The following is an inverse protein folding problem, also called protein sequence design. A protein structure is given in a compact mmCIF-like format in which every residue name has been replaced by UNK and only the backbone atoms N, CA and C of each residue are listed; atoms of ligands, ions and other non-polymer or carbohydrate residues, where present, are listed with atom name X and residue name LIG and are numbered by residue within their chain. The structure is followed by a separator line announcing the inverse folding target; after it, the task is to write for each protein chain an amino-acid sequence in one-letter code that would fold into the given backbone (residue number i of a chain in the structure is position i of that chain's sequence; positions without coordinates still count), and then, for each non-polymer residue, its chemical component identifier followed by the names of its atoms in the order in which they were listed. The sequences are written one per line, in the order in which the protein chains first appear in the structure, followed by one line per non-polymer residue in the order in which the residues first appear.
data_IF_940480134609
#
_entry.id   IF_940480134609
#
_cell.length_a   1.000
_cell.length_b   1.000
_cell.length_c   1.000
_cell.angle_alpha   90.00
_cell.angle_beta   90.00
_cell.angle_gamma   90.00
#
_symmetry.space_group_name_H-M   'P 1'
#
loop_
_entity.id
_entity.type
_entity.pdbx_description
1 polymer ?
#
# COMPACT_ATOMS: atom_id res chain seq x y z
N UNK A 1 8.92 -14.35 -3.17
CA UNK A 1 10.24 -15.24 -2.63
C UNK A 1 10.86 -16.38 -3.58
N UNK A 2 11.67 -16.45 -3.80
CA UNK A 2 12.45 -17.99 -4.83
C UNK A 2 12.92 -18.48 -3.52
N UNK A 3 13.49 -19.72 -4.15
CA UNK A 3 14.85 -20.89 -2.99
C UNK A 3 15.81 -19.89 -2.70
N UNK A 4 16.13 -19.66 -3.74
CA UNK A 4 17.73 -19.05 -3.05
C UNK A 4 17.31 -17.63 -2.12
N UNK A 5 16.44 -16.73 -2.01
CA UNK A 5 15.85 -16.04 -1.37
C UNK A 5 15.63 -16.44 0.34
N UNK A 6 15.30 -17.58 -0.04
CA UNK A 6 15.17 -18.41 1.21
C UNK A 6 16.08 -18.64 2.04
N UNK A 7 17.06 -19.50 1.10
CA UNK A 7 18.15 -20.43 1.80
C UNK A 7 19.11 -19.08 2.28
N UNK A 8 19.38 -17.79 2.12
CA UNK A 8 20.05 -17.02 1.83
C UNK A 8 20.01 -16.34 3.14
N UNK A 9 18.30 -16.30 3.64
CA UNK A 9 17.74 -15.44 4.83
C UNK A 9 17.93 -16.38 5.99
N UNK A 10 17.86 -17.94 5.42
CA UNK A 10 17.53 -18.86 6.38
C UNK A 10 19.38 -19.12 6.98
N UNK A 11 20.79 -18.54 6.51
CA UNK A 11 21.95 -18.39 6.53
C UNK A 11 22.10 -17.21 7.61
N UNK A 12 21.00 -16.48 7.00
CA UNK A 12 21.46 -15.22 7.63
C UNK A 12 21.20 -14.73 9.52
N UNK A 13 19.59 -15.21 9.56
CA UNK A 13 18.97 -15.80 10.50
C UNK A 13 20.18 -16.90 11.44
N UNK A 14 21.22 -17.64 11.15
CA UNK A 14 21.90 -18.71 11.79
C UNK A 14 21.58 -19.90 11.47
N UNK A 15 20.72 -20.48 10.52
CA UNK A 15 19.96 -21.59 10.17
C UNK A 15 21.33 -22.18 9.55
N UNK A 16 21.71 -24.04 10.08
CA UNK A 16 22.69 -24.35 9.88
C UNK A 16 21.92 -25.72 8.98
N UNK A 17 22.41 -26.80 7.87
CA UNK A 17 22.22 -27.47 7.55
C UNK A 17 22.80 -28.79 7.92
N UNK A 18 22.04 -29.95 7.73
CA UNK A 18 21.91 -30.84 8.99
C UNK A 18 23.10 -31.73 8.46
N UNK A 19 23.51 -31.91 7.45
CA UNK A 19 25.14 -32.91 6.99
C UNK A 19 25.87 -31.95 7.37
N UNK A 20 26.51 -30.88 6.48
CA UNK A 20 27.48 -29.87 5.73
C UNK A 20 26.87 -28.47 4.93
N UNK A 21 27.89 -27.66 4.96
CA UNK A 21 27.65 -26.27 4.47
C UNK A 21 27.43 -26.65 3.05
N UNK A 22 27.71 -27.33 2.39
CA UNK A 22 27.65 -27.79 1.20
C UNK A 22 26.11 -28.18 0.74
N UNK A 23 25.10 -28.75 1.87
CA UNK A 23 23.86 -29.83 1.38
C UNK A 23 23.03 -28.53 1.77
N UNK A 24 23.05 -27.33 1.81
CA UNK A 24 21.81 -26.42 1.44
C UNK A 24 20.59 -26.56 0.65
N UNK A 25 20.99 -27.39 -0.57
CA UNK A 25 19.60 -27.94 -1.31
C UNK A 25 19.06 -29.46 -0.79
N UNK A 26 19.71 -30.05 0.49
CA UNK A 26 19.07 -31.11 0.98
C UNK A 26 18.52 -31.01 2.02
N UNK A 27 17.12 -30.47 2.25
CA UNK A 27 15.96 -29.86 2.85
C UNK A 27 15.66 -29.94 4.00
N UNK A 28 16.95 -30.22 4.95
CA UNK A 28 16.79 -30.29 6.57
C UNK A 28 18.01 -29.37 7.24
N UNK A 29 17.43 -28.33 7.93
CA UNK A 29 17.98 -27.23 8.39
C UNK A 29 17.96 -27.40 9.95
N UNK A 30 19.00 -27.38 10.81
CA UNK A 30 18.63 -27.19 12.59
C UNK A 30 18.63 -25.47 12.32
N UNK A 31 17.41 -25.35 13.35
CA UNK A 31 16.99 -23.99 13.51
C UNK A 31 17.02 -24.21 15.39
N UNK A 32 17.14 -23.47 16.21
CA UNK A 32 16.54 -22.90 17.48
C UNK A 32 15.51 -21.88 17.15
N UNK A 33 14.73 -21.47 18.44
CA UNK A 33 14.04 -20.45 18.65
C UNK A 33 14.23 -19.41 18.06
N UNK A 34 15.11 -18.90 18.82
CA UNK A 34 15.79 -17.87 18.32
C UNK A 34 16.18 -17.70 17.00
N UNK A 35 17.11 -18.62 16.46
CA UNK A 35 16.85 -18.49 14.78
C UNK A 35 15.60 -18.63 14.19
N UNK A 36 14.86 -19.81 14.60
CA UNK A 36 13.34 -19.05 13.78
C UNK A 36 12.75 -18.01 13.72
N UNK A 37 12.82 -17.18 14.95
CA UNK A 37 12.36 -15.46 15.20
C UNK A 37 12.95 -14.63 14.29
N UNK A 38 14.37 -15.22 14.01
CA UNK A 38 15.30 -14.02 13.43
C UNK A 38 14.60 -13.92 11.81
N UNK A 39 14.29 -15.45 11.42
CA UNK A 39 14.82 -15.43 10.05
C UNK A 39 12.59 -15.22 9.67
N UNK A 40 12.06 -15.43 10.52
CA UNK A 40 10.45 -14.70 10.49
C UNK A 40 10.48 -13.34 10.59
N UNK A 41 11.47 -12.61 11.31
CA UNK A 41 11.59 -11.48 11.09
C UNK A 41 12.60 -10.57 9.77
N UNK A 42 13.37 -11.29 9.30
CA UNK A 42 14.10 -11.11 7.65
C UNK A 42 12.99 -11.52 6.84
N UNK A 43 11.76 -12.50 6.91
CA UNK A 43 10.51 -12.71 5.50
C UNK A 43 9.84 -11.91 6.06
N UNK A 44 9.35 -11.15 7.28
CA UNK A 44 8.65 -10.02 7.68
C UNK A 44 9.20 -8.14 7.35
N UNK A 45 10.60 -8.68 7.12
CA UNK A 45 11.02 -7.39 6.43
C UNK A 45 11.06 -7.17 4.76
N UNK A 46 11.17 -8.17 4.19
CA UNK A 46 11.53 -8.42 2.80
C UNK A 46 10.05 -8.46 2.20
N UNK A 47 9.28 -8.69 2.95
CA UNK A 47 7.60 -8.76 2.03
C UNK A 47 7.27 -7.41 2.44
N UNK A 48 7.87 -6.50 3.83
CA UNK A 48 7.50 -5.37 3.99
C UNK A 48 7.92 -4.27 2.72
N UNK A 49 9.47 -4.92 2.65
CA UNK A 49 10.19 -3.70 1.56
C UNK A 49 9.41 -3.83 0.03
N UNK A 50 9.30 -5.25 -0.14
CA UNK A 50 8.37 -5.18 -1.47
C UNK A 50 7.22 -4.32 -1.91
N UNK A 51 6.13 -4.50 -0.61
CA UNK A 51 4.97 -3.19 -0.49
C UNK A 51 5.32 -2.01 -0.38
N UNK A 52 6.35 -1.46 0.46
CA UNK A 52 7.06 0.24 0.40
C UNK A 52 7.54 0.19 -1.09
N UNK A 53 8.23 -0.38 -1.90
CA UNK A 53 8.86 0.02 -3.13
C UNK A 53 7.19 -0.61 -4.09
N UNK A 54 6.48 -0.94 -4.13
CA UNK A 54 5.38 -0.84 -4.56
C UNK A 54 4.70 0.47 -4.79
N UNK A 55 3.92 0.61 -3.79
CA UNK A 55 3.57 1.97 -3.08
C UNK A 55 4.61 3.14 -3.12
N UNK A 56 5.91 3.15 -3.01
CA UNK A 56 6.41 4.45 -3.42
C UNK A 56 6.72 4.35 -5.62
N UNK A 57 6.39 3.61 -6.14
CA UNK A 57 6.24 2.83 -7.77
C UNK A 57 4.90 3.76 -8.04
N UNK A 58 3.90 3.42 -7.51
CA UNK A 58 2.45 3.91 -7.94
C UNK A 58 2.33 5.56 -6.99
N UNK A 59 3.21 6.48 -6.55
CA UNK A 59 3.10 7.46 -5.86
C UNK A 59 2.82 7.62 -4.69
N UNK A 60 2.74 6.47 -4.07
CA UNK A 60 2.10 6.63 -2.47
C UNK A 60 3.63 6.95 -1.35
N UNK A 61 2.68 7.59 -0.71
CA UNK A 61 4.06 7.53 0.23
C UNK A 61 4.25 6.10 1.29
N UNK A 62 5.00 5.78 2.14
CA UNK A 62 5.20 4.66 2.63
C UNK A 62 5.35 5.07 3.89
N UNK A 63 4.88 6.03 4.88
CA UNK A 63 4.51 6.68 6.37
C UNK A 63 6.01 5.85 7.25
N UNK A 64 5.61 6.04 8.27
CA UNK A 64 6.39 5.81 9.41
C UNK A 64 5.94 4.01 9.84
N UNK A 65 5.38 3.11 8.92
CA UNK A 65 5.44 1.94 9.69
C UNK A 65 6.41 1.38 9.45
N UNK A 66 6.55 0.14 10.63
CA UNK A 66 8.04 -1.06 10.39
C UNK A 66 7.15 -2.27 9.92
N UNK A 67 5.82 -2.31 9.91
CA UNK A 67 5.02 -4.02 9.41
C UNK A 67 4.45 -4.25 8.22
N UNK A 68 4.15 -4.67 7.32
CA UNK A 68 3.11 -4.33 6.49
C UNK A 68 1.60 -4.22 6.90
N UNK A 69 1.13 -4.76 7.89
CA UNK A 69 -0.04 -3.68 8.49
C UNK A 69 0.04 -2.41 8.43
N UNK A 70 1.08 -1.77 8.86
CA UNK A 70 1.20 -0.20 9.17
C UNK A 70 1.29 0.62 7.76
N UNK A 71 1.76 -0.46 6.65
CA UNK A 71 2.21 -0.17 5.14
C UNK A 71 0.65 -0.15 4.69
N UNK A 72 -0.14 -1.37 5.06
CA UNK A 72 -1.74 -1.64 4.31
C UNK A 72 -2.62 -0.23 5.01
N UNK A 73 -2.64 0.20 6.21
CA UNK A 73 -3.22 1.30 6.72
C UNK A 73 -3.07 2.55 6.09
N UNK A 74 -1.58 2.76 6.03
CA UNK A 74 -0.69 3.92 4.95
C UNK A 74 -1.51 3.94 3.84
N UNK A 75 -1.38 2.92 3.24
CA UNK A 75 -2.07 3.14 1.57
C UNK A 75 -3.92 3.68 1.89
N UNK A 76 -4.25 2.39 2.54
CA UNK A 76 -5.94 2.99 2.70
C UNK A 76 -6.34 4.13 3.03
N UNK A 77 -5.27 4.70 4.14
CA UNK A 77 -5.96 6.34 4.44
C UNK A 77 -5.71 7.24 3.22
N UNK A 78 -4.62 6.86 2.39
CA UNK A 78 -3.89 7.87 1.02
C UNK A 78 -4.96 7.62 -0.01
N UNK A 79 -5.12 6.24 -0.54
CA UNK A 79 -6.37 5.64 -1.11
C UNK A 79 -7.24 6.70 -0.94
N UNK A 80 -8.15 6.61 0.11
CA UNK A 80 -9.13 7.49 0.67
C UNK A 80 -9.10 9.08 0.42
N UNK A 81 -7.98 9.56 0.86
CA UNK A 81 -7.96 11.26 0.79
C UNK A 81 -7.41 11.65 -0.78
N UNK A 82 -7.16 11.15 -1.71
CA UNK A 82 -7.21 10.93 -2.87
C UNK A 82 -8.70 10.64 -3.45
N UNK A 83 -9.26 9.86 -3.31
CA UNK A 83 -10.91 9.67 -4.17
C UNK A 83 -11.56 10.63 -3.36
N UNK A 84 -11.21 11.20 -2.44
CA UNK A 84 -11.69 12.32 -1.41
C UNK A 84 -11.67 13.69 -2.42
N UNK A 85 -10.36 13.93 -2.81
CA UNK A 85 -9.50 15.16 -3.32
C UNK A 85 -10.30 14.95 -4.92
N UNK A 86 -10.46 13.65 -5.57
CA UNK A 86 -10.97 13.70 -6.68
C UNK A 86 -11.88 14.06 -7.04
N UNK A 87 -13.10 13.63 -6.06
CA UNK A 87 -14.16 14.18 -5.83
C UNK A 87 -14.37 15.52 -5.58
N UNK A 88 -14.00 16.40 -5.08
CA UNK A 88 -13.69 17.65 -4.90
C UNK A 88 -12.99 18.56 -5.84
N UNK A 89 -12.58 17.68 -6.86
CA UNK A 89 -11.88 18.34 -7.80
C UNK A 89 -12.67 18.46 -8.88
N UNK A 90 -13.99 17.23 -9.50
CA UNK A 90 -14.57 16.74 -10.21
C UNK A 90 -15.88 17.68 -10.02
N UNK A 91 -16.28 17.95 -8.69
CA UNK A 91 -17.34 18.53 -8.36
C UNK A 91 -16.89 20.28 -8.39
N UNK A 92 -15.68 20.44 -8.13
CA UNK A 92 -15.39 22.67 -8.51
C UNK A 92 -15.19 22.50 -9.67
N UNK A 93 -15.26 21.33 -10.99
CA UNK A 93 -15.71 21.57 -12.36
C UNK A 93 -17.06 22.30 -12.48
N UNK A 94 -17.85 21.70 -11.99
CA UNK A 94 -19.25 21.55 -12.52
C UNK A 94 -19.79 22.74 -11.70
N UNK A 95 -19.04 23.49 -10.35
CA UNK A 95 -19.40 24.67 -9.74
C UNK A 95 -18.66 25.61 -11.10
N UNK A 96 -17.36 25.90 -10.86
CA UNK A 96 -16.55 26.67 -11.72
C UNK A 96 -17.50 26.93 -12.90
N UNK A 97 -18.27 26.35 -13.56
CA UNK A 97 -19.06 26.29 -15.05
C UNK A 97 -20.17 26.99 -15.12
N UNK A 98 -20.96 26.61 -13.34
CA UNK A 98 -21.93 27.23 -12.93
C UNK A 98 -22.30 28.67 -12.83
N UNK A 99 -20.58 28.93 -12.50
CA UNK A 99 -20.82 30.62 -12.14
C UNK A 99 -20.36 30.86 -13.70
N UNK A 100 -20.57 30.61 -14.65
CA UNK A 100 -20.55 31.65 -16.28
C UNK A 100 -21.92 32.61 -16.61
N UNK A 101 -21.36 33.80 -17.04
CA UNK A 101 -22.69 35.09 -16.26
C UNK A 101 -23.25 34.33 -18.16
N UNK A 102 -23.19 33.07 -19.21
CA UNK A 102 -23.93 33.25 -19.98
C UNK A 102 -24.51 32.28 -19.80
N UNK A 103 -25.26 31.10 -18.52
CA UNK A 103 -26.05 30.48 -18.19
C UNK A 103 -26.98 30.75 -17.71
N UNK A 104 -28.56 30.14 -18.51
CA UNK A 104 -29.86 30.26 -17.76
C UNK A 104 -29.42 30.21 -16.34
N UNK A 105 -31.03 30.21 -15.28
CA UNK A 105 -30.64 30.12 -14.41
C UNK A 105 -31.29 28.41 -13.87
N UNK A 106 -31.80 28.05 -14.83
CA UNK A 106 -32.50 26.72 -14.58
C UNK A 106 -30.84 25.75 -14.90
N UNK A 107 -29.76 25.93 -15.86
CA UNK A 107 -28.77 25.60 -16.06
C UNK A 107 -27.86 25.56 -14.80
N UNK A 108 -27.66 26.96 -14.31
CA UNK A 108 -27.06 27.25 -13.39
C UNK A 108 -27.51 26.50 -11.82
N UNK A 109 -29.21 25.86 -11.55
CA UNK A 109 -29.31 25.48 -10.57
C UNK A 109 -29.19 24.16 -10.94
N UNK A 110 -28.85 23.48 -11.96
CA UNK A 110 -28.79 21.88 -12.72
C UNK A 110 -27.45 21.52 -11.89
N UNK A 111 -26.07 22.54 -12.09
CA UNK A 111 -25.02 22.48 -12.41
C UNK A 111 -24.87 22.14 -11.26
N UNK A 112 -25.52 23.38 -9.57
CA UNK A 112 -24.91 23.18 -8.41
C UNK A 112 -26.28 22.34 -7.66
N UNK A 113 -26.69 21.12 -8.52
CA UNK A 113 -27.13 20.34 -7.57
C UNK A 113 -26.17 19.05 -7.92
N UNK A 114 -26.15 18.90 -9.13
CA UNK A 114 -24.99 18.18 -9.87
C UNK A 114 -23.51 17.93 -8.86
N UNK A 115 -22.91 19.02 -8.66
CA UNK A 115 -22.16 19.39 -7.55
C UNK A 115 -22.07 18.57 -6.13
N UNK A 116 -23.61 19.25 -5.91
CA UNK A 116 -23.64 18.84 -4.32
C UNK A 116 -23.99 17.39 -4.13
N UNK A 117 -24.85 16.76 -5.72
CA UNK A 117 -24.74 15.45 -5.38
C UNK A 117 -23.09 14.23 -5.51
N UNK A 118 -22.62 14.79 -6.60
CA UNK A 118 -21.12 14.37 -6.53
C UNK A 118 -20.24 14.66 -4.96
N UNK A 119 -20.70 15.31 -4.52
CA UNK A 119 -19.66 16.07 -2.94
C UNK A 119 -20.36 14.99 -2.02
N UNK A 120 -21.89 14.30 -2.15
CA UNK A 120 -22.23 13.34 -0.82
C UNK A 120 -22.14 12.08 -0.95
N UNK A 121 -21.66 11.60 -2.96
CA UNK A 121 -21.02 10.46 -3.19
C UNK A 121 -20.59 10.01 -2.27
N UNK A 122 -20.29 9.15 -1.89
CA UNK A 122 -19.39 8.55 -0.46
C UNK A 122 -19.28 9.13 0.87
N UNK A 123 -20.16 9.66 1.36
CA UNK A 123 -20.49 10.08 2.64
C UNK A 123 -21.54 9.02 3.29
N UNK A 124 -21.97 8.27 2.63
CA UNK A 124 -22.62 6.96 3.21
C UNK A 124 -22.28 6.64 4.52
#
# INVERSE_FOLDING_TARGET
MNREQIIRMAREAGCKPFRSPEHWDDVQVFATPDVLERFAALVAAAERNKLAAWMMRQGYATGHGDTVEDLLKELEWQIDERIKNEREACAKVLFDYAERDDLSDSDESLLKHLFELIRARGQA
#
